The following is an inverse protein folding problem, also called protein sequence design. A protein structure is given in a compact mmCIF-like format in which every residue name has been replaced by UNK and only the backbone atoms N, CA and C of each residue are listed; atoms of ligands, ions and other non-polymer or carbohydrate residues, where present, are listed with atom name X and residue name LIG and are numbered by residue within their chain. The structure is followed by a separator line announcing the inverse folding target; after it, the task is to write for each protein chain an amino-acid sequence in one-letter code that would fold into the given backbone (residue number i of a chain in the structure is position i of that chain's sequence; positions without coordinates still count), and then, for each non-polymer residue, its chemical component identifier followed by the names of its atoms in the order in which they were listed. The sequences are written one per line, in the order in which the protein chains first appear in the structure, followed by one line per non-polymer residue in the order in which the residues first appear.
data_IF_199847947774
#
_entry.id   IF_199847947774
#
_cell.length_a   1.000
_cell.length_b   1.000
_cell.length_c   1.000
_cell.angle_alpha   90.00
_cell.angle_beta   90.00
_cell.angle_gamma   90.00
#
_symmetry.space_group_name_H-M   'P 1'
#
loop_
_entity.id
_entity.type
_entity.pdbx_description
1 polymer ?
#
# COMPACT_ATOMS: atom_id res chain seq x y z
N UNK A 1 -23.31 -34.70 -10.37
CA UNK A 1 -23.87 -33.40 -10.03
C UNK A 1 -23.42 -33.64 -8.46
N UNK A 2 -23.99 -34.24 -7.56
CA UNK A 2 -23.57 -34.82 -6.38
C UNK A 2 -21.91 -34.67 -6.00
N UNK A 3 -21.22 -35.37 -6.73
CA UNK A 3 -20.26 -35.80 -6.39
C UNK A 3 -19.00 -34.63 -6.74
N UNK A 4 -19.58 -34.04 -8.17
CA UNK A 4 -18.99 -32.69 -8.58
C UNK A 4 -19.50 -31.27 -7.34
N UNK A 5 -20.03 -31.54 -7.02
CA UNK A 5 -20.61 -30.27 -6.05
C UNK A 5 -19.85 -30.88 -4.98
N UNK A 6 -19.59 -31.90 -4.40
CA UNK A 6 -18.77 -32.02 -3.48
C UNK A 6 -17.09 -32.13 -3.10
N UNK A 7 -16.58 -32.54 -4.69
CA UNK A 7 -15.69 -32.03 -4.95
C UNK A 7 -15.27 -30.30 -4.87
N UNK A 8 -15.75 -29.60 -5.82
CA UNK A 8 -16.19 -28.28 -5.21
C UNK A 8 -15.62 -27.91 -4.41
N UNK A 9 -16.71 -27.91 -3.06
CA UNK A 9 -16.61 -28.07 -2.05
C UNK A 9 -15.23 -28.09 -0.94
N UNK A 10 -14.84 -29.37 -1.29
CA UNK A 10 -13.43 -29.64 -1.02
C UNK A 10 -12.38 -28.74 -1.16
N UNK A 11 -12.49 -28.51 -2.73
CA UNK A 11 -11.27 -27.66 -3.04
C UNK A 11 -11.54 -26.18 -2.88
N UNK A 12 -12.62 -25.46 -2.32
CA UNK A 12 -12.94 -24.30 -1.81
C UNK A 12 -12.15 -24.15 -0.33
N UNK A 13 -12.61 -25.29 0.66
CA UNK A 13 -12.33 -25.33 1.92
C UNK A 13 -10.52 -25.44 1.93
N UNK A 14 -9.61 -26.34 0.49
CA UNK A 14 -8.56 -26.25 0.80
C UNK A 14 -8.09 -24.70 0.57
N UNK A 15 -8.50 -24.06 -0.49
CA UNK A 15 -8.12 -22.87 -0.93
C UNK A 15 -8.43 -21.66 0.40
N UNK A 16 -9.15 -21.90 1.29
CA UNK A 16 -9.59 -20.76 2.46
C UNK A 16 -8.78 -21.58 3.30
N UNK A 17 -8.22 -22.54 3.54
CA UNK A 17 -7.11 -23.47 4.27
C UNK A 17 -5.76 -22.16 4.38
N UNK A 18 -5.34 -22.62 2.85
CA UNK A 18 -3.83 -21.90 2.54
C UNK A 18 -4.18 -20.27 2.74
N UNK A 19 -5.19 -19.69 2.26
CA UNK A 19 -5.54 -18.29 2.71
C UNK A 19 -5.32 -18.12 4.19
N UNK A 20 -5.78 -18.97 4.65
CA UNK A 20 -5.64 -18.29 6.47
C UNK A 20 -4.74 -18.67 7.19
N UNK A 21 -3.76 -19.28 6.83
CA UNK A 21 -2.36 -19.57 7.17
C UNK A 21 -1.47 -18.48 6.67
N UNK A 22 -2.04 -17.86 5.51
CA UNK A 22 -0.93 -17.28 4.84
C UNK A 22 -1.57 -15.81 5.70
N UNK A 23 -2.76 -15.39 6.03
CA UNK A 23 -3.54 -14.45 6.95
C UNK A 23 -3.15 -14.38 8.03
N UNK A 24 -3.00 -15.53 8.91
CA UNK A 24 -2.40 -15.47 10.10
C UNK A 24 -1.52 -15.16 10.28
N UNK A 25 -0.44 -15.73 9.42
CA UNK A 25 0.99 -15.56 9.73
C UNK A 25 1.52 -13.61 9.57
N UNK A 26 0.83 -13.55 8.12
CA UNK A 26 1.03 -11.62 8.22
C UNK A 26 0.40 -11.03 9.44
N UNK A 27 -0.78 -11.51 10.12
CA UNK A 27 -1.19 -10.62 11.41
C UNK A 27 -0.48 -10.84 12.47
N UNK A 28 0.53 -12.66 12.60
CA UNK A 28 1.37 -12.58 13.94
C UNK A 28 2.86 -12.32 13.32
N UNK A 29 3.61 -11.58 11.98
CA UNK A 29 4.68 -11.24 11.52
C UNK A 29 5.44 -12.11 11.68
N UNK A 30 4.67 -13.73 11.47
CA UNK A 30 5.34 -14.86 11.10
C UNK A 30 6.09 -14.74 9.91
N UNK A 31 7.18 -14.55 9.92
CA UNK A 31 7.89 -14.75 8.19
C UNK A 31 8.25 -16.55 8.27
N UNK A 32 8.11 -17.15 9.19
CA UNK A 32 8.68 -18.86 8.55
C UNK A 32 7.24 -19.35 8.60
N UNK A 33 6.22 -19.11 9.56
CA UNK A 33 5.01 -19.41 8.77
C UNK A 33 4.46 -18.98 7.67
N UNK A 34 4.83 -17.65 7.21
CA UNK A 34 4.10 -17.12 5.83
C UNK A 34 5.06 -17.65 4.83
N UNK A 35 6.26 -18.19 4.63
CA UNK A 35 7.14 -18.95 3.87
C UNK A 35 6.85 -19.94 3.81
N UNK A 36 6.00 -21.23 4.69
CA UNK A 36 5.97 -22.15 4.22
C UNK A 36 4.43 -22.59 4.26
N UNK A 37 3.32 -21.52 4.38
CA UNK A 37 2.56 -21.37 3.67
C UNK A 37 2.40 -20.82 2.04
N UNK A 38 3.21 -20.02 2.11
CA UNK A 38 3.57 -19.85 0.11
C UNK A 38 3.91 -20.88 -0.20
N UNK A 39 4.99 -21.75 0.21
CA UNK A 39 5.54 -23.07 -0.24
C UNK A 39 6.64 -22.75 -1.25
N UNK A 40 7.34 -21.59 0.00
CA UNK A 40 8.91 -21.20 -0.18
C UNK A 40 9.49 -20.72 -1.83
N UNK A 41 8.68 -19.88 -1.93
CA UNK A 41 8.72 -19.59 -2.93
C UNK A 41 10.36 -18.57 -3.58
N UNK A 42 10.57 -18.87 -4.76
CA UNK A 42 12.23 -18.42 -4.96
C UNK A 42 12.20 -17.04 -5.14
N UNK A 43 11.12 -16.05 -5.68
CA UNK A 43 11.39 -14.85 -5.43
C UNK A 43 10.53 -13.76 -4.45
N UNK A 44 10.78 -14.83 -3.18
CA UNK A 44 9.79 -13.87 -2.31
C UNK A 44 11.18 -13.10 -1.38
N UNK A 45 10.34 -11.63 -0.92
CA UNK A 45 9.17 -11.29 -0.86
C UNK A 45 8.67 -10.29 -1.92
N UNK A 46 8.72 -10.76 -3.31
CA UNK A 46 8.49 -9.87 -4.59
C UNK A 46 7.46 -10.60 -5.50
N UNK A 47 6.86 -12.17 -4.78
CA UNK A 47 6.44 -13.25 -5.49
C UNK A 47 4.29 -12.51 -5.48
N UNK A 48 4.35 -13.26 -6.23
CA UNK A 48 2.78 -12.81 -6.22
C UNK A 48 1.90 -13.62 -5.12
N UNK A 49 0.93 -13.29 -4.68
CA UNK A 49 -0.08 -14.64 -3.93
C UNK A 49 -0.74 -15.42 -4.79
N UNK A 50 -0.88 -16.81 -3.92
CA UNK A 50 -1.77 -17.62 -4.96
C UNK A 50 -3.35 -17.51 -5.25
N UNK A 51 -3.26 -16.43 -4.90
CA UNK A 51 -4.88 -15.56 -5.63
C UNK A 51 -5.07 -14.47 -6.16
N UNK A 52 -5.62 -14.33 -6.63
CA UNK A 52 -6.23 -12.87 -7.62
C UNK A 52 -7.28 -12.22 -7.17
N UNK A 53 -6.87 -11.31 -6.00
CA UNK A 53 -8.09 -10.43 -5.39
C UNK A 53 -7.92 -8.63 -5.87
N UNK A 54 -6.78 -8.37 -6.75
CA UNK A 54 -6.57 -6.89 -6.73
C UNK A 54 -6.31 -5.94 -5.90
N UNK A 55 -6.05 -6.51 -4.64
CA UNK A 55 -5.75 -5.82 -3.34
C UNK A 55 -4.77 -6.87 -2.52
N UNK A 56 -3.47 -6.48 -2.22
CA UNK A 56 -2.57 -7.24 -1.60
C UNK A 56 -2.24 -8.41 -2.06
N UNK A 57 -1.98 -8.13 -3.76
CA UNK A 57 -1.03 -9.22 -4.64
C UNK A 57 0.34 -9.83 -4.09
N UNK A 58 1.13 -8.85 -3.60
CA UNK A 58 2.43 -8.47 -3.11
C UNK A 58 2.44 -8.47 -1.79
N UNK A 59 3.45 -9.70 -1.36
CA UNK A 59 3.38 -9.44 -0.14
C UNK A 59 3.47 -8.08 1.03
N UNK A 60 4.27 -7.32 0.20
CA UNK A 60 4.74 -5.90 0.94
C UNK A 60 3.50 -4.86 1.09
N UNK A 61 2.54 -5.09 -0.56
CA UNK A 61 0.90 -4.61 0.01
C UNK A 61 0.09 -5.00 1.10
N UNK A 62 0.04 -6.79 1.29
CA UNK A 62 -0.80 -7.12 2.04
C UNK A 62 -0.19 -6.89 3.15
N UNK A 63 0.81 -6.80 3.82
CA UNK A 63 1.45 -6.71 5.47
C UNK A 63 1.17 -4.74 5.31
N UNK A 64 1.56 -4.09 4.61
CA UNK A 64 0.99 -2.46 4.60
C UNK A 64 -0.67 -2.84 5.49
N UNK A 65 -1.52 -3.06 4.68
CA UNK A 65 -2.98 -3.40 5.44
C UNK A 65 -3.12 -4.16 6.87
N UNK A 66 -2.46 -4.83 6.87
CA UNK A 66 -2.31 -6.25 7.70
C UNK A 66 -1.74 -7.03 8.73
N UNK A 67 -0.42 -6.09 8.95
CA UNK A 67 0.71 -6.60 9.89
C UNK A 67 1.18 -5.87 10.23
N UNK A 68 1.73 -5.91 11.36
CA UNK A 68 2.58 -5.22 12.59
C UNK A 68 3.86 -4.64 11.70
N UNK A 69 3.62 -3.27 12.27
CA UNK A 69 4.85 -2.53 11.60
C UNK A 69 6.30 -3.26 11.20
N UNK A 70 6.49 -3.80 12.79
CA UNK A 70 8.00 -4.39 12.77
C UNK A 70 7.72 -5.91 11.51
N UNK A 71 6.56 -6.28 11.07
CA UNK A 71 6.84 -7.10 10.14
C UNK A 71 7.18 -6.50 8.49
N UNK A 72 6.59 -5.22 8.19
CA UNK A 72 6.60 -4.53 8.08
C UNK A 72 8.64 -4.24 7.23
N UNK A 73 8.76 -3.97 8.13
CA UNK A 73 10.29 -3.70 8.17
C UNK A 73 11.07 -4.80 7.56
N UNK A 74 10.70 -5.73 8.44
CA UNK A 74 11.38 -7.60 8.19
C UNK A 74 11.43 -7.74 6.34
N UNK A 75 9.98 -7.76 5.98
CA UNK A 75 10.00 -7.56 4.49
C UNK A 75 10.64 -6.85 3.78
N UNK A 76 11.12 -5.39 4.08
CA UNK A 76 11.80 -4.65 3.59
C UNK A 76 13.03 -5.02 3.83
N UNK A 77 13.53 -5.28 4.55
CA UNK A 77 14.95 -5.91 5.12
C UNK A 77 15.27 -7.65 4.04
N UNK A 78 14.35 -8.16 4.01
CA UNK A 78 14.58 -9.18 2.91
C UNK A 78 14.51 -8.94 1.32
N UNK A 79 14.40 -7.61 1.00
CA UNK A 79 14.48 -7.31 -0.15
C UNK A 79 13.27 -6.58 -0.72
N UNK A 80 12.02 -6.69 -0.62
CA UNK A 80 10.53 -6.36 -1.00
C UNK A 80 10.51 -4.90 -1.43
N UNK A 81 10.16 -4.54 -2.61
CA UNK A 81 10.23 -4.21 -3.42
C UNK A 81 9.16 -2.58 -3.05
N UNK A 82 9.18 -1.56 -2.06
CA UNK A 82 8.33 -0.41 -2.27
C UNK A 82 7.75 -0.12 -3.39
N UNK A 83 8.25 -0.18 -4.75
CA UNK A 83 7.67 0.26 -5.75
C UNK A 83 7.66 -1.27 -6.94
N UNK A 84 6.48 -2.02 -5.68
CA UNK A 84 6.07 -2.62 -6.70
C UNK A 84 5.23 -2.69 -7.66
N UNK A 85 4.54 -3.17 -8.87
CA UNK A 85 3.98 -3.21 -9.96
C UNK A 85 2.44 -2.71 -9.56
N UNK A 86 1.86 -1.70 -9.95
CA UNK A 86 0.31 -1.33 -9.88
C UNK A 86 -0.66 -2.96 -10.74
N UNK A 87 -1.29 -3.33 -9.67
CA UNK A 87 -2.06 -4.62 -10.71
C UNK A 87 -3.17 -4.12 -10.63
N UNK A 88 -3.73 -3.12 -10.23
CA UNK A 88 -4.81 -2.99 -9.75
C UNK A 88 -5.48 -2.67 -8.09
N UNK A 89 -4.14 -2.36 -7.46
CA UNK A 89 -4.39 -2.09 -5.93
C UNK A 89 -3.48 -0.90 -5.72
N UNK A 90 -2.97 -0.65 -4.95
CA UNK A 90 -2.34 0.91 -4.36
C UNK A 90 -1.05 1.19 -4.44
N UNK A 91 -0.36 1.52 -4.57
CA UNK A 91 1.30 1.93 -4.71
C UNK A 91 1.18 1.83 -3.19
N UNK A 92 2.64 1.40 -2.70
CA UNK A 92 2.60 1.56 -1.29
C UNK A 92 2.71 2.59 -0.71
N UNK A 93 3.14 3.99 -0.70
CA UNK A 93 2.72 5.14 -0.25
C UNK A 93 1.16 5.03 -0.01
N UNK A 94 0.40 5.09 -1.30
CA UNK A 94 -0.82 5.13 -1.28
C UNK A 94 -1.66 4.17 -0.53
N UNK A 95 -1.25 2.76 -0.54
CA UNK A 95 -1.69 1.88 0.46
C UNK A 95 -1.78 1.92 1.98
N UNK A 96 -0.65 2.76 2.34
CA UNK A 96 -0.10 3.31 3.87
C UNK A 96 -0.72 4.52 4.25
N UNK A 97 -1.19 5.41 3.04
CA UNK A 97 -1.98 6.48 3.35
C UNK A 97 -3.72 6.35 3.32
N UNK A 98 -4.05 5.06 2.82
CA UNK A 98 -5.41 4.74 2.68
C UNK A 98 -5.74 3.83 4.25
N UNK A 99 -4.92 3.27 5.08
CA UNK A 99 -5.08 3.05 5.95
C UNK A 99 -5.53 3.56 7.52
N UNK A 100 -6.08 3.07 8.08
CA UNK A 100 -6.23 4.13 9.35
C UNK A 100 -5.31 3.46 11.15
N UNK A 101 -4.45 3.23 10.33
CA UNK A 101 -3.59 2.40 11.60
C UNK A 101 -2.88 3.56 12.02
N UNK A 102 -2.75 3.52 13.09
CA UNK A 102 -1.84 3.96 14.05
C UNK A 102 -0.83 5.02 13.93
N UNK A 103 0.24 3.85 13.91
CA UNK A 103 1.10 4.02 13.57
C UNK A 103 1.79 4.38 11.64
N UNK A 104 0.57 5.15 11.38
CA UNK A 104 0.32 5.23 9.83
C UNK A 104 2.09 6.11 9.44
N UNK A 105 2.25 7.13 10.21
CA UNK A 105 3.49 8.18 9.30
C UNK A 105 4.70 7.53 9.88
N UNK A 106 4.64 6.46 11.10
CA UNK A 106 6.07 5.97 11.12
C UNK A 106 6.25 5.24 9.90
N UNK A 107 5.05 3.81 9.29
CA UNK A 107 5.43 3.43 8.35
C UNK A 107 5.23 3.99 7.02
N UNK A 108 5.02 5.53 6.46
CA UNK A 108 5.36 6.05 5.46
C UNK A 108 6.70 6.66 5.68
N UNK A 109 7.39 6.75 7.20
CA UNK A 109 8.69 7.40 6.86
C UNK A 109 9.67 6.07 7.00
N UNK A 110 9.09 4.91 7.35
CA UNK A 110 10.07 3.58 6.61
C UNK A 110 9.80 3.48 5.38
N UNK A 111 9.11 3.32 4.71
CA UNK A 111 8.57 3.23 2.93
C UNK A 111 9.57 4.01 2.48
N UNK A 112 9.39 5.50 2.86
CA UNK A 112 9.91 6.44 2.04
C UNK A 112 12.02 6.65 2.39
N UNK A 113 11.90 5.88 3.21
CA UNK A 113 13.16 5.99 3.94
C UNK A 113 14.19 4.16 3.20
N UNK A 114 13.53 3.87 2.27
CA UNK A 114 13.57 2.43 1.52
C UNK A 114 13.12 2.32 0.05
N UNK A 115 12.86 3.88 -0.07
CA UNK A 115 13.12 4.32 -1.31
C UNK A 115 11.89 3.70 -1.84
N UNK A 116 10.65 4.42 -1.67
CA UNK A 116 9.63 4.14 -1.80
C UNK A 116 9.62 5.72 -2.75
N UNK A 117 8.88 5.93 -4.10
CA UNK A 117 8.89 6.42 -4.93
C UNK A 117 7.37 7.45 -4.63
N UNK A 118 7.51 8.58 -4.13
CA UNK A 118 6.97 9.87 -4.47
C UNK A 118 5.81 10.11 -5.34
N UNK A 119 6.10 9.79 -6.80
CA UNK A 119 5.97 9.97 -7.96
C UNK A 119 5.10 8.90 -8.07
N UNK A 120 5.01 7.63 -8.39
CA UNK A 120 4.19 6.82 -8.10
C UNK A 120 2.54 6.74 -8.02
N UNK A 121 2.23 6.60 -9.15
CA UNK A 121 0.55 7.00 -9.39
C UNK A 121 -0.46 5.36 -8.95
N UNK A 122 -1.58 6.29 -8.18
CA UNK A 122 -2.58 4.92 -8.05
C UNK A 122 -3.79 5.24 -9.15
N UNK A 123 -4.93 4.32 -8.85
CA UNK A 123 -5.82 4.14 -9.73
C UNK A 123 -6.47 5.62 -10.29
N UNK A 124 -6.58 6.59 -9.57
CA UNK A 124 -7.37 7.57 -9.95
C UNK A 124 -6.06 8.49 -10.56
N UNK A 125 -4.94 7.72 -11.15
CA UNK A 125 -3.69 8.63 -11.24
C UNK A 125 -3.25 9.38 -10.14
N UNK A 126 -3.96 9.89 -9.25
CA UNK A 126 -3.14 10.47 -7.82
C UNK A 126 -1.81 10.06 -7.88
N UNK A 127 -0.80 11.12 -7.09
CA UNK A 127 0.26 10.52 -7.02
C UNK A 127 0.10 10.57 -4.96
N UNK A 128 1.04 10.44 -4.22
CA UNK A 128 0.60 9.85 -3.02
C UNK A 128 0.47 11.64 -2.06
N UNK A 129 0.93 12.56 -2.48
CA UNK A 129 0.63 13.78 -2.62
C UNK A 129 -0.94 14.26 -2.62
N UNK A 130 -1.82 13.83 -3.66
CA UNK A 130 -2.74 13.85 -4.00
C UNK A 130 -3.98 13.69 -2.64
N UNK A 131 -3.51 12.06 -2.57
CA UNK A 131 -3.99 11.46 -1.52
C UNK A 131 -3.96 11.88 0.05
N UNK A 132 -2.91 12.63 0.25
CA UNK A 132 -2.54 13.11 1.70
C UNK A 132 -3.43 14.38 1.72
N UNK A 133 -3.32 15.30 0.71
CA UNK A 133 -4.28 16.13 0.28
C UNK A 133 -5.82 15.76 0.44
N UNK A 134 -6.26 14.58 0.32
CA UNK A 134 -7.79 14.56 -0.03
C UNK A 134 -8.03 14.28 1.19
N UNK A 135 -7.03 13.97 2.30
CA UNK A 135 -7.37 13.29 3.74
C UNK A 135 -7.25 14.43 4.37
N UNK A 136 -6.77 15.64 3.92
CA UNK A 136 -6.30 17.33 5.13
C UNK A 136 -5.04 16.62 5.54
N UNK A 137 -4.39 15.66 5.63
CA UNK A 137 -2.96 14.89 5.91
C UNK A 137 -2.04 15.42 6.38
N UNK A 138 -1.71 16.94 7.23
CA UNK A 138 -0.97 17.80 7.12
C UNK A 138 0.66 16.83 7.37
N UNK A 139 0.55 15.76 8.19
CA UNK A 139 1.95 15.53 8.56
C UNK A 139 2.39 14.23 7.50
N UNK A 140 1.48 14.02 7.04
CA UNK A 140 1.97 13.01 5.57
C UNK A 140 2.03 13.77 4.68
N UNK A 141 1.65 15.25 4.43
CA UNK A 141 1.52 16.27 3.24
C UNK A 141 3.39 17.02 3.63
N UNK A 142 3.59 17.08 4.47
CA UNK A 142 5.22 17.74 5.09
C UNK A 142 5.95 16.78 5.26
N UNK A 143 5.76 15.33 5.45
CA UNK A 143 6.77 13.81 4.89
C UNK A 143 6.83 14.07 3.34
N UNK A 144 6.00 14.34 2.89
CA UNK A 144 5.92 13.67 1.33
C UNK A 144 6.58 14.88 0.61
N UNK A 145 6.67 16.18 1.05
CA UNK A 145 7.39 17.42 0.58
C UNK A 145 8.62 17.47 1.03
N UNK A 146 8.78 16.79 2.01
CA UNK A 146 10.30 16.32 2.45
C UNK A 146 11.22 15.74 1.80
N UNK A 147 10.57 14.48 1.45
CA UNK A 147 11.15 13.54 0.22
C UNK A 147 10.83 13.85 -1.16
N UNK A 148 10.76 14.95 -1.45
CA UNK A 148 10.71 15.35 -3.01
C UNK A 148 9.27 15.12 -3.81
N UNK A 149 8.57 14.62 -3.12
CA UNK A 149 7.01 14.91 -3.64
C UNK A 149 6.84 15.97 -4.68
N UNK A 150 6.02 15.89 -5.56
CA UNK A 150 6.50 17.01 -6.60
C UNK A 150 4.94 18.10 -6.59
N UNK A 151 5.18 19.00 -5.50
CA UNK A 151 4.33 20.13 -5.29
C UNK A 151 3.39 20.27 -6.75
N UNK A 152 3.52 20.30 -7.56
CA UNK A 152 2.89 20.55 -8.52
C UNK A 152 2.76 19.56 -9.86
N UNK A 153 2.72 17.73 -9.25
CA UNK A 153 2.57 17.26 -10.47
C UNK A 153 0.78 17.29 -10.72
N UNK A 154 0.50 16.98 -12.02
CA UNK A 154 -0.60 17.20 -12.04
C UNK A 154 -1.58 15.59 -12.18
N UNK A 155 -2.15 15.70 -12.06
CA UNK A 155 -3.45 14.32 -12.33
C UNK A 155 -3.54 14.71 -14.04
N UNK A 156 -3.29 13.52 -14.62
CA UNK A 156 -3.65 13.11 -16.23
C UNK A 156 -5.28 12.68 -16.43
N UNK A 157 -5.99 12.08 -15.71
CA UNK A 157 -7.60 11.94 -15.84
C UNK A 157 -8.34 13.22 -15.09
N UNK A 158 -9.77 12.73 -15.22
CA UNK A 158 -10.03 13.72 -14.22
C UNK A 158 -10.35 15.57 -14.48
N UNK A 159 -10.08 15.82 -13.39
CA UNK A 159 -9.83 17.48 -12.86
C UNK A 159 -8.33 18.01 -13.62
N UNK A 160 -7.73 17.18 -14.43
CA UNK A 160 -6.16 17.31 -14.27
C UNK A 160 -5.45 18.29 -13.25
N UNK A 161 -5.92 18.08 -11.83
CA UNK A 161 -5.39 18.73 -10.82
C UNK A 161 -4.24 18.84 -10.43
N UNK A 162 -3.96 19.73 -9.65
CA UNK A 162 -2.48 20.24 -9.05
C UNK A 162 -2.66 19.64 -7.42
N UNK A 163 -2.20 19.17 -6.59
CA UNK A 163 -2.28 18.87 -5.16
C UNK A 163 -3.03 19.79 -4.37
N UNK A 164 -2.50 21.73 -4.78
CA UNK A 164 -3.06 22.55 -4.07
C UNK A 164 -4.44 22.86 -4.91
N UNK A 165 -4.85 22.63 -5.94
CA UNK A 165 -6.06 22.78 -6.42
C UNK A 165 -6.97 21.90 -6.15
N UNK A 166 -6.72 20.91 -6.18
CA UNK A 166 -7.83 19.49 -5.26
C UNK A 166 -7.82 20.12 -4.05
N UNK A 167 -6.73 20.18 -3.19
CA UNK A 167 -7.11 20.67 -1.96
C UNK A 167 -8.39 22.16 -1.78
N UNK A 168 -7.93 23.19 -2.99
CA UNK A 168 -8.66 24.00 -2.97
C UNK A 168 -10.56 23.67 -3.09
N UNK A 169 -10.43 22.60 -4.17
CA UNK A 169 -11.54 21.89 -4.39
C UNK A 169 -12.37 21.62 -3.71
N UNK A 170 -11.93 20.28 -2.41
CA UNK A 170 -12.41 19.84 -1.91
C UNK A 170 -12.63 20.40 0.04
N UNK A 171 -11.75 21.97 -0.38
CA UNK A 171 -12.05 22.96 1.18
C UNK A 171 -11.04 22.06 2.09
N UNK A 172 -9.68 21.90 1.79
CA UNK A 172 -8.56 21.24 2.84
C UNK A 172 -8.08 22.39 3.39
N UNK A 173 -8.56 22.92 4.95
CA UNK A 173 -7.65 23.88 5.12
C UNK A 173 -5.89 23.77 5.56
N UNK A 174 -6.04 22.75 6.00
CA UNK A 174 -4.41 22.25 6.73
C UNK A 174 -3.58 22.15 5.30
N UNK A 175 -4.30 21.05 4.49
CA UNK A 175 -3.15 21.24 2.60
C UNK A 175 -3.12 22.35 2.32
N UNK A 176 -4.28 23.35 2.23
CA UNK A 176 -3.61 24.80 1.80
C UNK A 176 -2.97 24.75 2.26
N UNK A 177 -2.77 25.59 3.81
CA UNK A 177 -1.68 25.96 4.63
C UNK A 177 -0.14 25.49 4.42
N UNK A 178 -0.25 24.22 4.39
CA UNK A 178 1.07 22.78 4.30
C UNK A 178 1.74 23.45 3.19
N UNK A 179 0.32 23.33 2.05
CA UNK A 179 1.15 22.97 0.62
C UNK A 179 1.76 24.84 0.39
N UNK A 180 0.80 25.85 0.19
CA UNK A 180 1.34 27.43 0.26
C UNK A 180 2.82 27.30 1.55
N UNK A 181 2.87 27.35 2.56
CA UNK A 181 4.09 27.03 3.65
C UNK A 181 5.27 26.61 3.17
N UNK A 182 5.32 25.54 1.82
CA UNK A 182 6.62 24.37 1.55
C UNK A 182 6.54 25.59 0.27
N UNK A 183 5.95 26.61 -0.35
CA UNK A 183 6.62 26.79 -1.22
C UNK A 183 8.06 28.51 -0.92
N UNK A 184 8.32 28.13 0.50
CA UNK A 184 9.44 29.53 0.86
C UNK A 184 10.84 28.71 0.93
#
# INVERSE_FOLDING_TARGET
MAADAKAGEAERCAKYRVFKAIDDAYRKGDIDALLVALGDPADFPNCLHPWDLGLGDFPLEYAIYWSPLAFIETLLDHGANPNYPDRGGFPSLIAALSTDRPDRLELLRLLLSRGADTAQRGLNDWTPLHYAVSRDDVAAIELLLAHGADINARTRIDDLATPLEEAEQLNRKGAIDALKGGQK
#
